data_IF_194265829009
#
_entry.id   IF_194265829009
#
_cell.length_a   1.000
_cell.length_b   1.000
_cell.length_c   1.000
_cell.angle_alpha   90.00
_cell.angle_beta   90.00
_cell.angle_gamma   90.00
#
_symmetry.space_group_name_H-M   'P 1'
#
loop_
_entity.id
_entity.type
_entity.pdbx_description
1 polymer ?
#
# COMPACT_ATOMS: atom_id res chain seq x y z
N UNK A 1 24.56 48.71 -18.80
CA UNK A 1 23.57 48.12 -19.97
C UNK A 1 22.12 49.00 -18.98
N UNK A 2 21.48 49.66 -19.69
CA UNK A 2 20.04 49.83 -19.65
C UNK A 2 19.28 48.80 -20.09
N UNK A 3 18.63 48.08 -19.24
CA UNK A 3 17.89 46.86 -19.98
C UNK A 3 16.67 47.49 -20.77
N UNK A 4 16.75 47.21 -21.98
CA UNK A 4 15.10 47.78 -22.86
C UNK A 4 14.25 47.18 -22.65
N UNK A 5 13.10 47.84 -22.63
CA UNK A 5 11.76 47.85 -22.21
C UNK A 5 11.34 46.50 -22.61
N UNK A 6 11.65 46.23 -23.87
CA UNK A 6 11.21 45.11 -24.45
C UNK A 6 11.60 44.02 -23.59
N UNK A 7 13.00 43.96 -23.25
CA UNK A 7 13.70 42.64 -22.50
C UNK A 7 12.99 42.47 -21.00
N UNK A 8 12.62 43.69 -20.40
CA UNK A 8 11.95 43.51 -18.98
C UNK A 8 10.28 42.52 -19.10
N UNK A 9 9.79 43.53 -20.64
CA UNK A 9 8.44 42.76 -20.69
C UNK A 9 8.68 41.04 -20.93
N UNK A 10 9.92 40.85 -22.02
CA UNK A 10 10.17 39.28 -22.13
C UNK A 10 10.30 38.36 -20.97
N UNK A 11 11.36 39.18 -19.94
CA UNK A 11 10.95 38.07 -18.53
C UNK A 11 9.91 38.21 -17.53
N UNK A 12 9.28 39.62 -18.06
CA UNK A 12 7.76 39.48 -17.38
C UNK A 12 7.21 38.10 -17.67
N UNK A 13 6.90 37.98 -19.10
CA UNK A 13 6.06 36.86 -19.91
C UNK A 13 6.25 35.79 -19.62
N UNK A 14 7.90 35.59 -19.86
CA UNK A 14 8.52 34.02 -19.62
C UNK A 14 8.13 33.75 -18.37
N UNK A 15 8.55 34.54 -17.02
CA UNK A 15 8.21 34.45 -15.98
C UNK A 15 6.66 33.79 -15.22
N UNK A 16 5.51 34.75 -16.33
CA UNK A 16 4.42 34.01 -15.94
C UNK A 16 3.78 32.87 -16.40
N UNK A 17 5.03 32.28 -17.59
CA UNK A 17 4.38 31.26 -18.49
C UNK A 17 5.35 29.97 -17.61
N UNK A 18 5.99 30.65 -16.89
CA UNK A 18 6.91 29.05 -15.82
C UNK A 18 6.37 29.12 -14.62
N UNK A 19 5.88 29.73 -14.19
CA UNK A 19 5.06 30.11 -12.95
C UNK A 19 3.66 29.36 -13.27
N UNK A 20 2.71 29.37 -14.27
CA UNK A 20 2.01 28.65 -14.37
C UNK A 20 2.04 27.44 -14.89
N UNK A 21 3.47 26.70 -15.44
CA UNK A 21 3.87 24.90 -16.31
C UNK A 21 3.95 24.83 -14.51
N UNK A 22 4.92 25.33 -13.67
CA UNK A 22 5.06 24.67 -12.16
C UNK A 22 3.60 25.26 -11.06
N UNK A 23 2.89 25.51 -11.16
CA UNK A 23 1.27 25.29 -10.69
C UNK A 23 0.58 24.62 -10.86
N UNK A 24 0.68 24.18 -12.43
CA UNK A 24 -0.05 22.87 -13.07
C UNK A 24 1.03 21.68 -12.26
N UNK A 25 1.92 21.29 -12.66
CA UNK A 25 2.59 20.38 -12.06
C UNK A 25 2.72 19.83 -10.95
N UNK A 26 2.40 20.93 -9.45
CA UNK A 26 2.20 20.97 -8.67
C UNK A 26 0.59 20.31 -8.10
N UNK A 27 -0.02 20.99 -9.00
CA UNK A 27 -1.32 20.72 -8.66
C UNK A 27 -1.56 19.10 -9.18
N UNK A 28 -1.22 19.19 -10.23
CA UNK A 28 -1.63 17.30 -10.80
C UNK A 28 -0.58 16.67 -9.35
N UNK A 29 0.40 16.68 -9.07
CA UNK A 29 1.14 15.72 -8.48
C UNK A 29 0.36 15.75 -6.43
N UNK A 30 -0.22 17.08 -6.32
CA UNK A 30 -0.99 17.55 -4.69
C UNK A 30 -2.04 15.88 -5.33
N UNK A 31 -2.76 16.11 -6.09
CA UNK A 31 -4.04 15.74 -6.98
C UNK A 31 -3.41 13.98 -6.60
N UNK A 32 -2.74 13.46 -7.17
CA UNK A 32 -2.36 12.02 -6.93
C UNK A 32 -1.89 11.70 -5.82
N UNK A 33 -0.94 12.73 -4.90
CA UNK A 33 -1.27 11.81 -3.39
C UNK A 33 -1.89 12.64 -2.77
N UNK A 34 -3.40 12.92 -2.66
CA UNK A 34 -4.53 13.02 -1.70
C UNK A 34 -4.95 11.28 -2.15
N UNK A 35 -4.78 10.71 -3.07
CA UNK A 35 -5.29 9.47 -2.99
C UNK A 35 -4.56 8.23 -2.61
N UNK A 36 -3.40 8.57 -2.46
CA UNK A 36 -2.21 7.65 -2.12
C UNK A 36 -2.40 7.36 -0.80
N UNK A 37 -3.27 6.50 -0.23
CA UNK A 37 -3.19 5.66 1.14
C UNK A 37 -2.21 4.96 1.66
N UNK A 38 -2.04 4.73 2.73
CA UNK A 38 -1.14 3.43 3.02
C UNK A 38 -1.73 2.45 4.13
N UNK A 39 -1.38 1.21 3.15
CA UNK A 39 -0.22 0.92 2.35
C UNK A 39 -0.20 1.13 0.72
N UNK A 40 1.16 1.55 0.62
CA UNK A 40 0.76 1.59 -1.14
C UNK A 40 0.57 0.08 -1.67
N UNK A 41 1.00 -0.67 -1.21
CA UNK A 41 0.59 -1.92 -1.57
C UNK A 41 0.75 -2.93 -0.57
N UNK A 42 -0.45 -3.85 -0.84
CA UNK A 42 -1.00 -4.90 0.26
C UNK A 42 -0.32 -6.44 -0.52
N UNK A 43 0.38 -6.96 0.21
CA UNK A 43 0.82 -8.06 0.21
C UNK A 43 -0.02 -9.12 0.17
N UNK A 44 0.40 -10.54 -0.50
CA UNK A 44 -0.45 -11.89 -0.68
C UNK A 44 -0.16 -12.19 0.69
N UNK A 45 1.01 -12.24 1.35
CA UNK A 45 1.20 -12.79 2.55
C UNK A 45 1.19 -11.64 3.37
N UNK A 46 0.92 -12.29 4.47
CA UNK A 46 0.70 -11.94 5.75
C UNK A 46 2.24 -11.02 6.42
N UNK A 47 2.86 -10.36 7.32
CA UNK A 47 4.15 -9.98 7.18
C UNK A 47 4.95 -10.77 7.62
N UNK A 48 6.65 -10.86 7.39
CA UNK A 48 7.35 -11.66 7.33
C UNK A 48 7.02 -13.18 7.22
N UNK A 49 6.19 -13.64 6.38
CA UNK A 49 5.85 -14.61 6.21
C UNK A 49 6.54 -14.73 4.19
N UNK A 50 6.90 -15.70 4.20
CA UNK A 50 7.71 -16.40 2.56
C UNK A 50 6.23 -16.55 1.94
N UNK A 51 6.01 -16.23 0.27
CA UNK A 51 5.37 -16.83 -1.04
C UNK A 51 6.26 -17.62 -1.30
N UNK A 52 5.66 -18.66 -1.15
CA UNK A 52 6.40 -20.16 -1.98
C UNK A 52 5.93 -19.89 -2.99
N UNK A 53 6.51 -20.79 -4.05
CA UNK A 53 6.44 -21.21 -5.96
C UNK A 53 5.26 -21.60 -6.12
N UNK A 54 4.28 -22.41 -4.96
CA UNK A 54 2.19 -22.56 -5.35
C UNK A 54 1.37 -21.45 -5.19
N UNK A 55 2.39 -20.12 -4.26
CA UNK A 55 1.16 -19.29 -3.86
C UNK A 55 0.70 -19.44 -2.32
N UNK A 56 1.28 -20.17 -1.79
CA UNK A 56 1.08 -20.26 -0.47
C UNK A 56 2.31 -19.36 0.44
N UNK A 57 1.21 -19.04 1.93
CA UNK A 57 2.70 -18.40 2.27
C UNK A 57 3.31 -19.31 3.58
N UNK A 58 4.45 -19.37 3.65
CA UNK A 58 5.39 -20.11 4.56
C UNK A 58 5.82 -19.22 6.09
N UNK A 59 5.28 -19.74 7.11
CA UNK A 59 5.87 -19.00 8.38
C UNK A 59 7.16 -19.46 8.89
N UNK A 60 7.92 -18.82 8.07
CA UNK A 60 9.17 -19.17 8.01
C UNK A 60 10.02 -19.02 9.78
N UNK A 61 9.51 -17.85 10.10
CA UNK A 61 9.47 -17.34 11.59
C UNK A 61 9.17 -18.04 13.41
N UNK A 62 8.18 -18.67 12.74
CA UNK A 62 6.99 -19.10 13.92
C UNK A 62 6.54 -18.45 14.54
N UNK A 63 6.01 -16.61 13.82
CA UNK A 63 5.40 -15.82 14.27
C UNK A 63 4.41 -16.02 15.09
N UNK A 64 3.19 -16.41 14.24
CA UNK A 64 1.60 -17.19 14.60
C UNK A 64 1.80 -17.89 15.36
N UNK A 65 1.53 -17.34 16.75
CA UNK A 65 1.51 -17.81 18.56
C UNK A 65 -0.21 -17.79 18.72
N UNK A 66 -0.75 -17.28 17.71
CA UNK A 66 -2.13 -17.46 18.08
C UNK A 66 -2.90 -19.13 17.57
N UNK A 67 -4.41 -18.94 17.56
CA UNK A 67 -5.01 -20.56 17.04
C UNK A 67 -5.33 -19.87 15.71
N UNK A 68 -4.51 -20.79 14.75
CA UNK A 68 -4.62 -20.66 13.20
C UNK A 68 -6.08 -21.58 12.77
N UNK A 69 -7.03 -22.23 13.78
CA UNK A 69 -6.95 -23.45 13.46
C UNK A 69 -6.33 -24.80 13.32
N UNK A 70 -5.11 -24.66 13.98
CA UNK A 70 -4.26 -25.98 14.68
C UNK A 70 -4.53 -26.69 15.70
N UNK A 71 -5.66 -26.02 16.22
CA UNK A 71 -5.52 -26.59 17.80
C UNK A 71 -4.08 -26.04 18.59
N UNK A 72 -4.01 -24.89 18.48
CA UNK A 72 -2.53 -24.65 19.24
C UNK A 72 -1.25 -24.94 18.52
N UNK A 73 -0.98 -25.95 17.25
CA UNK A 73 0.27 -26.55 17.36
C UNK A 73 0.64 -25.14 16.06
N UNK A 74 1.84 -24.77 15.87
CA UNK A 74 1.89 -23.56 15.00
C UNK A 74 1.94 -24.08 13.54
N UNK A 75 0.91 -23.11 12.69
CA UNK A 75 0.96 -22.99 11.15
C UNK A 75 2.13 -22.59 10.49
N UNK A 76 2.58 -23.56 9.67
CA UNK A 76 3.97 -23.51 8.66
C UNK A 76 3.70 -23.29 7.55
N UNK A 77 2.00 -23.71 6.79
CA UNK A 77 1.95 -23.25 5.91
C UNK A 77 0.67 -22.83 5.43
N UNK A 78 0.09 -21.49 4.92
CA UNK A 78 -1.23 -21.61 5.00
C UNK A 78 -1.59 -20.86 3.45
N UNK A 79 -2.50 -21.24 2.53
CA UNK A 79 -3.09 -20.44 0.99
C UNK A 79 -4.46 -19.46 1.55
N UNK A 80 -3.73 -18.37 1.24
CA UNK A 80 -4.80 -17.05 0.56
C UNK A 80 -5.82 -17.13 0.07
N UNK A 81 -5.22 -17.84 -1.36
CA UNK A 81 -5.66 -17.70 -2.94
C UNK A 81 -7.32 -18.43 -2.98
N UNK A 82 -7.44 -19.27 -1.88
CA UNK A 82 -8.79 -20.23 -1.74
C UNK A 82 -9.63 -19.95 -1.13
N UNK A 83 -11.04 -20.24 -1.05
CA UNK A 83 -11.94 -20.78 0.08
C UNK A 83 -12.19 -18.75 0.16
N UNK A 84 -12.82 -18.61 1.36
CA UNK A 84 -13.51 -16.97 1.90
C UNK A 84 -12.30 -16.02 2.04
N UNK A 85 -11.04 -16.38 1.57
CA UNK A 85 -10.59 -14.88 1.34
C UNK A 85 -10.14 -14.17 0.39
N UNK A 86 -11.16 -14.93 -0.55
CA UNK A 86 -10.70 -14.54 -1.99
C UNK A 86 -12.52 -13.68 -2.43
N UNK A 87 -12.47 -12.58 -3.25
CA UNK A 87 -13.49 -11.83 -3.56
C UNK A 87 -14.12 -10.64 -2.64
N UNK A 88 -15.21 -10.48 -2.56
CA UNK A 88 -15.97 -9.28 -1.75
C UNK A 88 -16.09 -9.65 -0.69
N UNK A 89 -15.00 -9.46 0.05
CA UNK A 89 -14.70 -9.41 1.84
C UNK A 89 -13.45 -10.11 2.21
N UNK A 90 -13.47 -10.73 1.13
CA UNK A 90 -12.09 -11.28 1.06
C UNK A 90 -10.97 -10.95 2.18
N UNK A 91 -10.46 -9.15 1.99
CA UNK A 91 -9.90 -9.25 3.30
C UNK A 91 -9.89 -8.67 4.74
N UNK A 92 -11.57 -8.35 4.96
CA UNK A 92 -12.06 -8.66 6.14
C UNK A 92 -11.83 -10.85 6.96
N UNK A 93 -12.14 -10.90 5.79
CA UNK A 93 -11.61 -12.70 6.68
C UNK A 93 -10.04 -12.42 6.65
N UNK A 94 -9.12 -12.26 5.88
CA UNK A 94 -7.50 -12.25 5.91
C UNK A 94 -7.28 -11.03 7.03
N UNK A 95 -8.22 -10.51 7.75
CA UNK A 95 -7.78 -9.41 8.81
C UNK A 95 -8.35 -10.32 10.39
N UNK A 96 -9.66 -11.17 10.01
CA UNK A 96 -9.99 -11.67 10.98
C UNK A 96 -8.69 -13.24 11.43
N UNK A 97 -8.65 -13.53 10.57
CA UNK A 97 -7.53 -14.78 9.90
C UNK A 97 -6.39 -14.03 10.99
N UNK A 98 -6.10 -12.99 10.34
CA UNK A 98 -4.75 -12.57 11.01
C UNK A 98 -4.81 -11.87 12.63
N UNK A 99 -5.68 -11.43 12.82
CA UNK A 99 -6.02 -11.31 14.46
C UNK A 99 -6.20 -12.27 15.68
N UNK A 100 -6.41 -13.48 15.05
CA UNK A 100 -7.13 -15.15 15.59
C UNK A 100 -5.94 -15.37 15.77
N UNK A 101 -4.79 -15.35 14.19
CA UNK A 101 -3.51 -16.43 14.64
C UNK A 101 -2.06 -14.69 14.84
N UNK A 102 -2.66 -13.97 16.26
CA UNK A 102 -1.76 -12.92 16.70
C UNK A 102 -0.12 -12.75 15.03
N UNK A 103 -0.50 -12.43 13.94
CA UNK A 103 -0.04 -12.05 12.95
C UNK A 103 0.05 -10.38 12.20
N UNK A 104 1.02 -9.88 11.91
CA UNK A 104 0.41 -9.10 11.34
C UNK A 104 0.89 -8.69 10.17
N UNK A 105 -0.50 -8.02 9.23
CA UNK A 105 -0.55 -7.83 8.03
C UNK A 105 -0.85 -6.46 7.60
N UNK A 106 0.02 -5.81 6.85
CA UNK A 106 0.27 -4.31 6.63
C UNK A 106 -1.19 -4.00 5.65
N UNK A 107 -1.79 -3.33 5.99
CA UNK A 107 -3.50 -2.70 5.49
C UNK A 107 -4.25 -3.47 5.30
N UNK A 108 -3.87 -4.77 5.90
CA UNK A 108 -5.25 -5.81 6.17
C UNK A 108 -5.57 -6.04 7.69
N UNK A 109 -4.91 -5.67 8.53
CA UNK A 109 -4.61 -5.77 9.85
C UNK A 109 -5.84 -5.02 10.68
N UNK A 110 -6.43 -4.06 9.82
CA UNK A 110 -7.53 -2.62 10.56
C UNK A 110 -8.52 -2.69 9.36
N UNK A 111 -9.04 -4.18 8.42
CA UNK A 111 -10.09 -3.93 7.61
C UNK A 111 -11.09 -4.92 8.46
N UNK A 112 -11.11 -5.11 9.53
CA UNK A 112 -11.95 -6.25 10.17
C UNK A 112 -13.35 -5.33 10.84
N UNK A 113 -13.44 -4.83 10.52
CA UNK A 113 -14.67 -3.91 10.94
C UNK A 113 -15.99 -3.94 10.16
#
# INVERSE_FOLDING_TARGET
>A
MKTDPLTIALIIFAGVILSLYYYRQFSNWYAQQKNITWPLKIENCPDYWNETKNGQCENVLNLATGDCGTGGSVLKKFSFKTGPFKGTGGDKQKCNWSKRCKTSWEGIDNLCA
#
